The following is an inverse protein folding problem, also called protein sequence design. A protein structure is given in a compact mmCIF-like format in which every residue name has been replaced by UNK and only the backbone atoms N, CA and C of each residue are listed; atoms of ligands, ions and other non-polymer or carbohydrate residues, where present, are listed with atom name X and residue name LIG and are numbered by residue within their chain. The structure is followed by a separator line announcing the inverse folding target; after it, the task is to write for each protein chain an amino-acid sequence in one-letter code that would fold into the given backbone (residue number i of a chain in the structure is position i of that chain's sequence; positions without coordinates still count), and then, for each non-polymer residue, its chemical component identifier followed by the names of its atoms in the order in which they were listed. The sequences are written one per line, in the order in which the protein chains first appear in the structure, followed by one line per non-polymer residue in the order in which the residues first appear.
data_IF_804739477399
#
_entry.id   IF_804739477399
#
_cell.length_a   1.000
_cell.length_b   1.000
_cell.length_c   1.000
_cell.angle_alpha   90.00
_cell.angle_beta   90.00
_cell.angle_gamma   90.00
#
_symmetry.space_group_name_H-M   'P 1'
#
loop_
_entity.id
_entity.type
_entity.pdbx_description
1 polymer ?
#
# COMPACT_ATOMS: atom_id res chain seq x y z
N UNK A 1 5.67 -14.36 -4.84
CA UNK A 1 4.87 -14.47 -3.66
C UNK A 1 3.09 -14.38 -4.61
N UNK A 2 1.91 -13.44 -4.24
CA UNK A 2 0.60 -13.83 -4.89
C UNK A 2 0.80 -12.70 -6.06
N UNK A 3 0.29 -13.70 -7.29
CA UNK A 3 0.07 -12.46 -8.32
C UNK A 3 -1.61 -11.96 -8.50
N UNK A 4 -0.48 -10.61 -8.44
CA UNK A 4 -2.11 -9.44 -8.67
C UNK A 4 -2.38 -8.98 -10.02
N UNK A 5 -3.76 -8.50 -10.11
CA UNK A 5 -3.89 -7.67 -11.37
C UNK A 5 -3.61 -6.27 -11.82
N UNK A 6 -2.00 -6.28 -11.72
CA UNK A 6 -1.36 -5.21 -11.52
C UNK A 6 -0.28 -6.14 -12.20
N UNK A 7 0.41 -4.14 -13.00
CA UNK A 7 1.96 -4.67 -13.64
C UNK A 7 2.94 -5.07 -12.32
N UNK A 8 3.73 -6.25 -12.55
CA UNK A 8 4.45 -6.93 -11.83
C UNK A 8 6.03 -5.16 -11.79
N UNK A 9 6.13 -5.12 -10.02
CA UNK A 9 7.40 -4.43 -9.89
C UNK A 9 8.18 -4.46 -9.11
N UNK A 10 9.47 -4.63 -8.90
CA UNK A 10 10.81 -4.96 -8.45
C UNK A 10 10.67 -4.24 -6.94
N UNK A 11 9.92 -4.72 -6.29
CA UNK A 11 10.14 -3.84 -5.11
C UNK A 11 11.04 -5.07 -4.26
N UNK A 12 11.63 -4.45 -2.96
CA UNK A 12 12.87 -5.11 -1.85
C UNK A 12 12.42 -5.72 -0.92
N UNK A 13 12.90 -7.34 -1.57
CA UNK A 13 12.92 -8.29 0.14
C UNK A 13 13.82 -8.41 0.56
N UNK A 14 14.30 -7.90 2.07
CA UNK A 14 14.80 -9.06 2.63
C UNK A 14 15.01 -10.17 3.61
N UNK A 15 15.57 -10.93 3.95
CA UNK A 15 15.36 -11.67 5.39
C UNK A 15 16.58 -11.23 6.31
N UNK A 16 15.40 -11.24 7.91
CA UNK A 16 16.37 -11.03 8.69
C UNK A 16 16.01 -11.57 10.14
N UNK A 17 16.46 -11.74 10.37
CA UNK A 17 16.68 -12.99 12.11
C UNK A 17 15.42 -14.01 11.96
N UNK A 18 15.15 -14.21 10.62
CA UNK A 18 14.03 -15.35 10.43
C UNK A 18 12.59 -14.98 9.85
N UNK A 19 12.72 -13.98 9.32
CA UNK A 19 11.54 -13.03 9.27
C UNK A 19 11.68 -12.77 7.66
N UNK A 20 10.79 -12.05 6.99
CA UNK A 20 10.74 -11.72 5.57
C UNK A 20 10.10 -10.31 5.56
N UNK A 21 11.03 -9.53 5.29
CA UNK A 21 10.58 -7.89 5.17
C UNK A 21 10.39 -7.58 3.80
N UNK A 22 9.55 -6.32 3.64
CA UNK A 22 9.37 -5.76 2.57
C UNK A 22 9.88 -4.23 2.89
N UNK A 23 10.08 -3.48 1.57
CA UNK A 23 10.44 -2.14 1.77
C UNK A 23 9.35 -1.27 1.13
N UNK A 24 9.15 -0.90 2.50
CA UNK A 24 7.95 0.50 2.25
C UNK A 24 8.94 1.74 1.86
N UNK A 25 8.30 2.24 0.53
CA UNK A 25 9.14 2.77 -0.07
C UNK A 25 8.85 4.64 0.32
N UNK A 26 7.36 4.43 0.77
CA UNK A 26 6.70 6.17 1.09
C UNK A 26 7.16 6.12 2.64
N UNK A 27 7.33 5.17 3.67
CA UNK A 27 7.86 5.13 5.25
C UNK A 27 9.60 5.19 5.18
N UNK A 28 9.98 4.95 4.26
CA UNK A 28 11.54 4.26 4.12
C UNK A 28 11.98 3.59 4.82
N UNK A 29 11.31 2.42 5.12
CA UNK A 29 11.66 1.11 6.05
C UNK A 29 11.00 0.01 5.73
N UNK A 30 11.70 -0.93 6.12
CA UNK A 30 11.29 -2.05 6.18
C UNK A 30 10.33 -3.07 7.01
N UNK A 31 9.32 -3.46 6.45
CA UNK A 31 8.45 -4.27 6.99
C UNK A 31 8.04 -5.19 7.31
N UNK A 32 7.07 -5.80 7.87
CA UNK A 32 6.69 -7.53 7.76
C UNK A 32 5.90 -7.73 6.58
N UNK A 33 6.30 -8.73 5.56
CA UNK A 33 5.82 -9.18 4.56
C UNK A 33 4.70 -9.77 4.92
N UNK A 34 3.76 -9.10 4.50
CA UNK A 34 2.43 -9.82 4.81
C UNK A 34 1.26 -9.77 3.40
N UNK A 35 0.74 -10.67 3.21
CA UNK A 35 -0.22 -10.64 2.07
C UNK A 35 -0.82 -9.06 1.98
N UNK A 36 -1.56 -8.41 2.91
CA UNK A 36 -1.59 -7.24 2.50
C UNK A 36 -0.71 -5.97 2.23
N UNK A 37 0.74 -6.20 2.56
CA UNK A 37 1.51 -5.47 2.60
C UNK A 37 2.16 -5.49 1.11
N UNK A 38 1.95 -6.66 0.59
CA UNK A 38 2.27 -7.21 -1.04
C UNK A 38 1.27 -6.51 -1.58
N UNK A 39 0.33 -6.74 -1.73
CA UNK A 39 -0.83 -5.74 -2.35
C UNK A 39 -0.56 -4.64 -1.98
N UNK A 40 -0.48 -3.27 -0.95
CA UNK A 40 -0.24 -2.06 -0.69
C UNK A 40 1.38 -1.86 -1.56
N UNK A 41 2.62 -2.53 -1.24
CA UNK A 41 3.24 -1.84 -2.00
C UNK A 41 3.56 -2.04 -3.73
N UNK A 42 2.74 -2.90 -4.24
CA UNK A 42 2.40 -2.95 -5.40
C UNK A 42 1.11 -1.32 -6.24
N UNK A 43 0.38 -1.51 -5.25
CA UNK A 43 -0.51 -0.31 -5.70
C UNK A 43 -0.13 0.83 -5.30
N UNK A 44 0.86 0.87 -4.44
CA UNK A 44 1.02 2.25 -4.64
C UNK A 44 2.71 2.37 -5.34
N UNK A 45 3.05 1.39 -5.98
CA UNK A 45 3.83 1.85 -7.38
C UNK A 45 3.58 1.67 -8.49
N UNK A 46 2.02 1.27 -8.57
CA UNK A 46 1.13 1.35 -9.59
C UNK A 46 1.00 2.76 -9.53
N UNK A 47 0.12 3.51 -8.65
CA UNK A 47 -0.22 5.03 -8.10
C UNK A 47 0.29 5.81 -8.82
N UNK A 48 2.15 5.53 -8.37
CA UNK A 48 3.56 6.63 -8.56
C UNK A 48 3.53 6.47 -10.23
N UNK A 49 4.05 4.98 -10.92
CA UNK A 49 4.77 4.64 -12.01
C UNK A 49 4.12 4.86 -12.84
N UNK A 50 2.60 4.18 -12.99
CA UNK A 50 1.47 4.17 -14.04
C UNK A 50 0.77 5.06 -14.47
N UNK A 51 0.12 6.32 -12.75
CA UNK A 51 -0.58 6.67 -12.87
C UNK A 51 -0.33 8.24 -12.44
N UNK A 52 1.41 7.98 -12.72
CA UNK A 52 1.84 9.69 -12.02
C UNK A 52 1.58 10.43 -11.18
N UNK A 53 0.65 9.90 -9.84
CA UNK A 53 1.08 10.56 -8.89
C UNK A 53 2.45 10.51 -8.07
N UNK A 54 2.34 11.85 -7.35
CA UNK A 54 3.30 12.38 -6.90
C UNK A 54 3.11 10.85 -5.78
N UNK A 55 4.37 10.12 -5.12
CA UNK A 55 4.57 10.07 -3.93
C UNK A 55 4.14 10.61 -2.62
N UNK A 56 4.83 12.02 -3.03
CA UNK A 56 4.67 12.87 -1.42
C UNK A 56 3.11 13.45 -1.21
N UNK A 57 2.55 12.57 -2.34
CA UNK A 57 1.09 12.65 -1.86
C UNK A 57 -0.10 11.49 -1.52
N UNK A 58 0.92 10.35 -0.79
CA UNK A 58 0.39 9.47 -0.42
C UNK A 58 0.91 9.36 0.43
N UNK A 59 0.03 8.97 1.75
CA UNK A 59 0.39 8.22 2.97
C UNK A 59 -0.19 6.56 3.32
N UNK A 60 0.49 5.97 4.14
CA UNK A 60 0.45 4.49 4.38
C UNK A 60 0.39 4.64 5.97
N UNK A 61 -0.47 4.18 6.28
CA UNK A 61 -1.15 3.78 7.93
C UNK A 61 -1.43 4.85 8.43
N UNK A 62 -2.26 5.83 8.05
CA UNK A 62 -2.71 6.97 8.61
C UNK A 62 -3.90 7.28 8.88
N UNK A 63 -4.33 8.53 9.64
CA UNK A 63 -5.80 8.40 10.49
C UNK A 63 -6.53 9.66 9.97
N UNK A 64 -7.58 9.88 9.53
CA UNK A 64 -8.20 10.51 9.13
C UNK A 64 -9.50 10.91 10.39
N UNK A 65 -9.62 12.33 10.62
CA UNK A 65 -10.94 12.77 11.07
C UNK A 65 -12.14 13.00 10.26
N UNK A 66 -13.27 12.31 10.90
CA UNK A 66 -14.50 12.89 9.67
C UNK A 66 -15.05 13.13 10.85
N UNK A 67 -15.33 14.47 10.86
CA UNK A 67 -16.16 15.07 12.24
C UNK A 67 -15.91 14.71 13.30
N UNK A 68 -16.78 13.58 13.99
CA UNK A 68 -15.82 13.47 15.84
C UNK A 68 -15.25 11.97 15.60
N UNK A 69 -15.41 11.13 14.03
CA UNK A 69 -15.09 10.14 14.14
C UNK A 69 -13.42 9.88 13.65
N UNK A 70 -12.78 8.82 14.40
CA UNK A 70 -11.46 8.94 13.37
C UNK A 70 -10.94 7.62 12.64
N UNK A 71 -10.97 7.77 11.67
CA UNK A 71 -10.70 6.53 11.09
C UNK A 71 -9.00 5.85 10.33
N UNK A 72 -8.99 4.87 10.74
CA UNK A 72 -7.16 4.32 10.94
C UNK A 72 -7.52 3.86 8.85
N UNK A 73 -6.78 4.57 8.12
CA UNK A 73 -6.45 4.35 6.59
C UNK A 73 -5.43 3.49 6.23
N UNK A 74 -5.60 2.44 5.58
CA UNK A 74 -4.01 2.09 5.31
C UNK A 74 -3.36 3.01 3.97
N UNK A 75 -3.96 3.12 3.44
CA UNK A 75 -3.35 4.08 2.04
C UNK A 75 -3.92 5.38 1.91
N UNK A 76 -4.09 6.68 1.97
CA UNK A 76 -4.49 7.71 1.01
C UNK A 76 -3.44 8.43 0.77
N UNK A 77 -4.59 9.06 -0.75
CA UNK A 77 -3.74 9.61 -1.43
C UNK A 77 -4.48 10.82 -1.71
N UNK A 78 -4.19 11.88 -1.25
CA UNK A 78 -3.95 13.31 -1.14
C UNK A 78 -4.08 14.26 -2.36
N UNK A 79 -4.67 15.73 -2.43
CA UNK A 79 -5.05 16.36 -3.85
C UNK A 79 -3.84 17.37 -3.06
N UNK A 80 -3.42 18.40 -4.25
CA UNK A 80 -2.27 19.36 -3.52
C UNK A 80 -2.73 20.43 -2.57
N UNK A 81 -4.07 20.30 -2.34
CA UNK A 81 -4.49 21.06 -1.30
C UNK A 81 -4.68 20.19 0.10
N UNK A 82 -4.15 19.56 0.27
CA UNK A 82 -3.95 18.17 1.36
C UNK A 82 -5.33 18.00 1.38
N UNK A 83 -6.28 17.48 0.79
CA UNK A 83 -7.40 17.08 1.30
C UNK A 83 -7.49 15.38 0.95
N UNK A 84 -8.07 14.44 1.45
CA UNK A 84 -8.17 13.28 0.72
C UNK A 84 -8.74 13.13 0.05
N UNK A 85 -8.20 12.27 -1.54
CA UNK A 85 -8.99 12.44 -2.69
C UNK A 85 -9.26 10.77 -3.03
N UNK A 86 -8.54 10.24 -2.35
CA UNK A 86 -8.92 8.72 -2.16
C UNK A 86 -8.49 7.40 -1.40
N UNK A 87 -9.46 6.79 -0.72
CA UNK A 87 -8.84 6.32 0.91
C UNK A 87 -8.90 4.76 0.28
N UNK A 88 -7.60 3.89 0.66
CA UNK A 88 -7.47 2.54 -0.16
C UNK A 88 -7.77 1.36 1.08
N UNK A 89 -8.08 0.66 1.46
CA UNK A 89 -8.11 -0.26 2.45
C UNK A 89 -7.49 -1.89 1.19
N UNK A 90 -6.23 -2.34 1.96
CA UNK A 90 -5.81 -3.50 1.15
C UNK A 90 -6.23 -4.89 2.14
N UNK A 91 -6.89 -5.83 1.42
CA UNK A 91 -6.79 -7.20 2.33
C UNK A 91 -6.25 -8.23 1.32
N UNK A 92 -6.25 -9.16 1.75
CA UNK A 92 -5.58 -10.61 1.58
C UNK A 92 -5.75 -11.20 0.27
N UNK A 93 -5.01 -11.39 -0.86
CA UNK A 93 -5.36 -12.17 -2.00
C UNK A 93 -6.01 -13.34 -1.44
N UNK A 94 -7.25 -14.20 -1.83
CA UNK A 94 -7.39 -15.07 -1.33
C UNK A 94 -7.83 -16.19 -2.78
N UNK A 95 -7.64 -17.11 -2.44
CA UNK A 95 -7.98 -18.65 -3.94
C UNK A 95 -9.43 -18.74 -4.14
N UNK A 96 -10.64 -18.46 -2.76
CA UNK A 96 -11.57 -18.26 -3.36
C UNK A 96 -12.03 -17.62 -4.20
N UNK A 97 -11.59 -16.16 -4.07
CA UNK A 97 -11.92 -15.05 -4.87
C UNK A 97 -11.52 -15.15 -6.33
N UNK A 98 -10.33 -15.86 -6.14
CA UNK A 98 -9.63 -16.41 -8.13
C UNK A 98 -10.01 -17.08 -8.09
N UNK A 99 -11.13 -18.19 -7.82
CA UNK A 99 -11.62 -18.98 -8.67
C UNK A 99 -12.19 -18.81 -9.10
N UNK A 100 -13.06 -17.53 -9.77
CA UNK A 100 -14.32 -17.25 -10.12
C UNK A 100 -13.94 -17.21 -11.34
#
# INVERSE_FOLDING_TARGET
MYRLNLPQYEIKIKQQNGKTLILDTLRRKFVSLTPEEWVRQHFVHFLTEHKGYPASLIANETELTCGQKKLRCDSVLYDSQARPRMIMEYKAPTIAITQK
#
